data_IF_225916685523
#
_entry.id   IF_225916685523
#
_cell.length_a   1.000
_cell.length_b   1.000
_cell.length_c   1.000
_cell.angle_alpha   90.00
_cell.angle_beta   90.00
_cell.angle_gamma   90.00
#
_symmetry.space_group_name_H-M   'P 1'
#
loop_
_entity.id
_entity.type
_entity.pdbx_description
1 polymer ?
#
# COMPACT_ATOMS: atom_id res chain seq x y z
N UNK A 1 51.43 -43.98 11.10
CA UNK A 1 51.37 -42.69 10.67
C UNK A 1 50.01 -42.32 11.33
N UNK A 2 49.42 -41.24 12.45
CA UNK A 2 48.52 -41.18 13.01
C UNK A 2 47.74 -41.80 13.90
N UNK A 3 48.02 -41.92 15.09
CA UNK A 3 47.43 -41.63 16.78
C UNK A 3 46.24 -41.08 16.51
N UNK A 4 45.29 -41.94 17.28
CA UNK A 4 44.70 -41.93 18.43
C UNK A 4 44.52 -40.97 19.17
N UNK A 5 42.81 -41.39 19.83
CA UNK A 5 41.94 -40.62 21.11
C UNK A 5 41.56 -40.01 21.52
N UNK A 6 40.40 -39.80 21.94
CA UNK A 6 39.34 -38.74 23.15
C UNK A 6 39.07 -37.55 22.71
N UNK A 7 37.48 -37.36 23.25
CA UNK A 7 36.81 -36.25 23.80
C UNK A 7 37.34 -35.60 25.45
N UNK A 8 36.33 -35.05 25.84
CA UNK A 8 34.83 -34.27 25.04
C UNK A 8 35.01 -32.63 26.08
N UNK A 9 34.27 -31.98 26.00
CA UNK A 9 33.16 -30.54 26.79
C UNK A 9 33.35 -28.93 26.37
N UNK A 10 32.26 -28.63 26.13
CA UNK A 10 31.59 -27.71 26.46
C UNK A 10 32.36 -26.31 26.52
N UNK A 11 31.85 -25.18 25.40
CA UNK A 11 31.42 -23.85 25.82
C UNK A 11 30.68 -23.03 24.83
N UNK A 12 29.77 -23.17 24.98
CA UNK A 12 28.78 -21.72 25.51
C UNK A 12 29.47 -20.70 24.63
N UNK A 13 28.40 -20.01 24.03
CA UNK A 13 28.28 -18.31 24.22
C UNK A 13 28.59 -17.51 22.90
N UNK A 14 27.19 -17.33 22.50
CA UNK A 14 26.04 -16.38 22.38
C UNK A 14 25.76 -15.49 21.19
N UNK A 15 24.49 -15.68 20.81
CA UNK A 15 23.73 -14.43 20.27
C UNK A 15 24.86 -13.20 19.78
N UNK A 16 24.86 -12.66 18.41
CA UNK A 16 23.77 -11.89 17.91
C UNK A 16 23.88 -11.56 16.48
N UNK A 17 22.78 -12.34 16.01
CA UNK A 17 22.32 -12.21 14.54
C UNK A 17 20.91 -11.62 14.51
N UNK A 18 20.66 -10.50 15.42
CA UNK A 18 19.35 -10.21 15.65
C UNK A 18 18.93 -9.47 14.40
N UNK A 19 17.91 -10.02 13.67
CA UNK A 19 17.00 -8.79 13.13
C UNK A 19 16.92 -7.73 12.01
N UNK A 20 17.18 -7.90 10.55
CA UNK A 20 17.17 -7.12 10.18
C UNK A 20 16.82 -8.09 8.88
N UNK A 21 15.96 -8.86 9.28
CA UNK A 21 14.96 -9.23 7.87
C UNK A 21 13.19 -9.37 7.95
N UNK A 22 12.68 -8.68 8.88
CA UNK A 22 11.39 -9.21 9.16
C UNK A 22 10.84 -7.54 9.46
N UNK A 23 11.08 -6.34 9.50
CA UNK A 23 10.47 -5.05 9.76
C UNK A 23 10.29 -4.37 8.47
N UNK A 24 9.56 -4.74 7.54
CA UNK A 24 9.47 -3.69 6.66
C UNK A 24 8.00 -4.53 5.35
N UNK A 25 7.63 -5.49 6.08
CA UNK A 25 6.29 -5.63 5.27
C UNK A 25 5.29 -6.11 6.08
N UNK A 26 4.05 -5.66 6.17
CA UNK A 26 3.04 -5.71 7.28
C UNK A 26 3.34 -4.58 8.16
N UNK A 27 3.21 -2.94 7.69
CA UNK A 27 2.46 -1.98 8.35
C UNK A 27 1.00 -1.72 7.27
N UNK A 28 0.21 -2.21 6.76
CA UNK A 28 -0.87 -1.25 6.63
C UNK A 28 -1.87 -1.88 7.15
N UNK A 29 -2.33 -1.02 8.21
CA UNK A 29 -3.92 -0.91 9.18
C UNK A 29 -4.57 -0.17 8.27
N UNK A 30 -5.74 -1.83 8.54
CA UNK A 30 -7.19 -1.54 7.49
C UNK A 30 -8.16 -0.86 8.57
N UNK A 31 -7.62 -0.02 9.18
CA UNK A 31 -8.35 0.68 10.55
C UNK A 31 -8.67 2.49 10.28
N UNK A 32 -10.13 2.99 10.41
CA UNK A 32 -10.37 3.92 10.18
C UNK A 32 -9.99 5.19 11.47
N UNK A 33 -8.74 5.62 10.90
CA UNK A 33 -7.66 6.63 12.22
C UNK A 33 -8.83 7.69 12.19
N UNK A 34 -9.38 7.76 11.43
CA UNK A 34 -10.62 9.03 11.63
C UNK A 34 -11.62 8.78 12.55
N UNK A 35 -12.52 9.93 13.22
CA UNK A 35 -13.41 9.78 14.22
C UNK A 35 -14.37 9.72 13.43
N UNK A 36 -14.63 10.22 11.91
CA UNK A 36 -15.82 9.65 11.43
C UNK A 36 -15.65 8.64 10.47
N UNK A 37 -16.96 8.14 9.82
CA UNK A 37 -16.68 6.62 9.02
C UNK A 37 -16.65 7.60 7.30
N UNK A 38 -15.58 6.98 7.13
CA UNK A 38 -15.29 7.32 5.75
C UNK A 38 -16.48 6.89 4.89
N UNK A 39 -16.65 7.05 3.51
CA UNK A 39 -17.29 6.69 2.62
C UNK A 39 -16.79 6.55 1.82
N UNK A 40 -17.15 5.92 0.30
CA UNK A 40 -16.92 6.72 -1.29
C UNK A 40 -18.57 7.58 -1.62
N UNK A 41 -18.61 8.41 -1.68
CA UNK A 41 -19.33 9.82 -2.12
C UNK A 41 -20.38 8.89 -3.25
N UNK A 42 -19.64 7.96 -4.15
CA UNK A 42 -19.97 7.81 -5.32
C UNK A 42 -21.45 6.47 -5.14
N UNK A 43 -20.69 5.53 -3.93
CA UNK A 43 -21.37 4.33 -3.51
C UNK A 43 -22.01 4.45 -2.27
N UNK A 44 -23.08 3.61 -2.76
CA UNK A 44 -24.28 3.74 -1.84
C UNK A 44 -23.28 2.46 -1.39
N UNK A 45 -23.74 2.12 -0.42
CA UNK A 45 -23.19 1.04 0.33
C UNK A 45 -24.32 -0.03 1.16
N UNK A 46 -24.73 0.43 1.83
CA UNK A 46 -26.24 0.04 2.33
C UNK A 46 -27.95 -0.37 1.12
N UNK A 47 -27.37 -1.56 0.42
CA UNK A 47 -28.04 -1.68 -0.62
C UNK A 47 -29.07 -2.99 -0.03
N UNK A 48 -30.17 -2.22 0.24
CA UNK A 48 -31.13 -3.48 1.09
C UNK A 48 -31.28 -4.23 -0.19
N UNK A 49 -30.98 -5.57 0.03
CA UNK A 49 -31.38 -7.01 -0.90
C UNK A 49 -33.10 -6.99 -0.93
N UNK A 50 -33.90 -5.98 -2.02
CA UNK A 50 -35.24 -6.20 -1.90
C UNK A 50 -35.69 -6.51 -3.07
N UNK A 51 -35.84 -8.45 -2.86
CA UNK A 51 -35.90 -9.30 -3.86
C UNK A 51 -34.85 -9.89 -4.72
N UNK A 52 -33.92 -10.78 -3.60
CA UNK A 52 -33.88 -12.26 -4.13
C UNK A 52 -34.44 -13.22 -3.67
N UNK A 53 -35.00 -14.61 -4.30
CA UNK A 53 -35.30 -15.58 -3.71
C UNK A 53 -34.41 -16.43 -3.56
N UNK A 54 -35.43 -17.41 -2.50
CA UNK A 54 -34.52 -18.39 -2.02
C UNK A 54 -33.75 -19.05 -3.38
N UNK A 55 -32.43 -18.97 -3.38
CA UNK A 55 -31.31 -20.19 -3.58
C UNK A 55 -29.94 -19.45 -4.56
N UNK A 56 -30.11 -18.01 -4.39
CA UNK A 56 -28.65 -17.36 -5.09
C UNK A 56 -27.56 -17.32 -3.92
N UNK A 57 -26.58 -18.47 -4.23
CA UNK A 57 -25.12 -18.38 -3.91
C UNK A 57 -24.94 -17.23 -2.89
N UNK A 58 -24.39 -17.44 -1.96
CA UNK A 58 -23.57 -16.61 -0.92
C UNK A 58 -22.07 -16.23 -1.72
N UNK A 59 -22.21 -15.59 -2.39
CA UNK A 59 -20.90 -14.81 -3.15
C UNK A 59 -20.77 -14.00 -2.14
N UNK A 60 -19.79 -13.68 -0.95
CA UNK A 60 -19.90 -12.40 -0.64
C UNK A 60 -19.80 -10.98 -1.61
N UNK A 61 -20.67 -10.46 -2.08
CA UNK A 61 -20.90 -9.77 -3.21
C UNK A 61 -19.60 -8.72 -3.01
N UNK A 62 -18.54 -8.63 -3.44
CA UNK A 62 -17.21 -8.10 -3.16
C UNK A 62 -18.46 -6.17 -3.11
N UNK A 63 -18.07 -5.24 -1.86
CA UNK A 63 -18.72 -4.36 -2.37
C UNK A 63 -18.28 -3.46 -3.94
N UNK A 64 -19.48 -3.09 -4.45
CA UNK A 64 -19.17 -2.30 -5.34
C UNK A 64 -18.29 -1.26 -5.30
N UNK A 65 -16.76 -1.53 -5.92
CA UNK A 65 -15.68 -0.01 -5.44
C UNK A 65 -15.53 0.46 -7.08
N UNK A 66 -15.50 2.17 -6.40
CA UNK A 66 -15.53 3.18 -7.70
C UNK A 66 -14.01 3.44 -7.97
N UNK A 67 -13.56 3.11 -9.04
CA UNK A 67 -12.37 3.27 -9.58
C UNK A 67 -12.84 3.62 -10.67
N UNK A 68 -11.32 4.82 -11.04
CA UNK A 68 -11.55 5.46 -12.28
C UNK A 68 -10.50 5.49 -13.47
N UNK A 69 -10.31 5.37 -14.56
CA UNK A 69 -9.17 5.44 -15.40
C UNK A 69 -8.93 7.38 -15.58
N UNK A 70 -7.63 7.32 -15.26
CA UNK A 70 -7.21 8.44 -15.20
C UNK A 70 -6.82 9.32 -16.42
N UNK A 71 -6.45 8.45 -17.42
CA UNK A 71 -6.27 8.72 -18.60
C UNK A 71 -4.46 8.94 -18.56
N UNK A 72 -3.80 9.29 -19.62
CA UNK A 72 -2.36 9.31 -20.02
C UNK A 72 -1.61 8.07 -19.96
N UNK A 73 -2.38 6.81 -20.37
CA UNK A 73 -1.67 5.90 -20.43
C UNK A 73 -1.22 4.68 -19.25
N UNK A 74 -1.66 5.50 -17.68
CA UNK A 74 -1.64 4.89 -16.44
C UNK A 74 -2.55 3.88 -16.26
N UNK A 75 -1.81 2.19 -15.98
CA UNK A 75 -3.02 1.66 -15.59
C UNK A 75 -3.48 1.76 -14.20
N UNK A 76 -4.49 1.34 -14.01
CA UNK A 76 -5.00 1.38 -12.40
C UNK A 76 -4.37 -0.08 -11.58
N UNK A 77 -3.90 0.66 -10.73
CA UNK A 77 -3.70 -0.12 -9.89
C UNK A 77 -4.36 -1.48 -8.98
N UNK A 78 -4.02 -2.54 -8.80
CA UNK A 78 -5.31 -3.95 -8.50
C UNK A 78 -5.41 -3.34 -7.01
N UNK A 79 -4.61 -2.91 -6.40
CA UNK A 79 -4.86 -2.23 -4.92
C UNK A 79 -5.71 -1.21 -4.92
N UNK A 80 -5.97 -0.38 -6.29
CA UNK A 80 -7.15 0.30 -6.37
C UNK A 80 -8.57 -0.03 -6.40
N UNK A 81 -8.59 -1.31 -7.52
CA UNK A 81 -9.39 -2.17 -7.58
C UNK A 81 -10.16 -3.20 -6.57
N UNK A 82 -9.34 -3.79 -5.78
CA UNK A 82 -9.68 -4.89 -4.75
C UNK A 82 -9.28 -4.21 -3.59
N UNK A 83 -8.55 -2.96 -3.24
CA UNK A 83 -8.37 -2.50 -1.53
C UNK A 83 -9.73 -2.19 -0.97
N UNK A 84 -9.45 -1.77 -0.07
CA UNK A 84 -10.68 -1.25 0.77
C UNK A 84 -10.50 0.46 1.90
N UNK A 85 -9.25 0.96 1.01
CA UNK A 85 -8.88 1.99 1.37
C UNK A 85 -9.63 2.84 1.30
N UNK A 86 -10.39 4.13 1.88
CA UNK A 86 -10.72 5.50 1.58
C UNK A 86 -10.11 6.66 1.33
N UNK A 87 -9.72 7.18 0.32
CA UNK A 87 -9.29 8.69 0.40
C UNK A 87 -9.77 9.12 -1.05
N UNK A 88 -10.31 10.56 -0.54
CA UNK A 88 -10.77 11.33 -1.09
C UNK A 88 -10.00 12.39 -2.02
N UNK A 89 -8.37 12.15 -2.18
CA UNK A 89 -7.68 12.95 -2.79
C UNK A 89 -7.12 11.80 -3.33
N UNK A 90 -7.23 10.45 -3.05
CA UNK A 90 -6.52 9.95 -4.71
C UNK A 90 -7.26 9.85 -5.78
N UNK A 91 -5.87 9.67 -7.55
CA UNK A 91 -6.93 10.16 -8.32
C UNK A 91 -7.31 8.74 -8.99
N UNK A 92 -7.10 7.56 -8.60
CA UNK A 92 -7.86 6.36 -9.01
C UNK A 92 -9.51 6.28 -8.37
N UNK A 93 -9.34 6.57 -7.02
CA UNK A 93 -10.87 6.21 -6.51
C UNK A 93 -11.42 7.42 -5.94
N UNK A 94 -10.83 8.38 -5.66
CA UNK A 94 -11.47 9.84 -5.55
C UNK A 94 -12.01 10.46 -7.04
N UNK A 95 -12.24 11.98 -6.68
CA UNK A 95 -12.73 13.38 -7.77
C UNK A 95 -11.43 13.61 -7.99
N UNK A 96 -9.93 13.45 -7.65
CA UNK A 96 -8.72 14.31 -7.94
C UNK A 96 -8.77 14.17 -9.44
N UNK A 97 -8.31 14.81 -10.41
CA UNK A 97 -8.21 14.55 -11.97
C UNK A 97 -6.47 14.91 -12.05
N UNK A 98 -6.02 14.03 -12.12
CA UNK A 98 -4.35 14.35 -13.40
C UNK A 98 -4.60 15.29 -13.75
N UNK A 99 -4.38 16.21 -14.17
CA UNK A 99 -3.66 17.63 -14.87
C UNK A 99 -2.20 18.88 -14.85
N UNK A 100 -1.65 18.92 -15.99
CA UNK A 100 -0.63 19.96 -16.40
C UNK A 100 0.66 18.85 -16.22
N UNK A 101 1.67 19.42 -15.49
CA UNK A 101 2.98 18.83 -16.22
C UNK A 101 3.19 17.17 -15.60
N UNK A 102 3.37 16.10 -16.17
CA UNK A 102 3.60 15.06 -15.30
C UNK A 102 5.35 15.10 -14.84
N UNK A 103 5.78 14.81 -13.58
CA UNK A 103 7.44 15.13 -13.59
C UNK A 103 7.94 14.16 -12.67
N UNK A 104 8.94 13.68 -12.81
CA UNK A 104 9.17 12.27 -12.29
C UNK A 104 10.76 12.53 -11.63
N UNK A 105 10.74 11.94 -10.25
CA UNK A 105 11.94 12.31 -9.17
C UNK A 105 12.01 11.42 -8.16
N UNK A 106 12.76 11.25 -7.26
CA UNK A 106 13.04 10.50 -6.14
C UNK A 106 12.15 11.02 -4.78
N UNK A 107 12.32 9.51 -4.45
CA UNK A 107 11.15 9.58 -2.95
C UNK A 107 12.49 10.39 -1.86
N UNK A 108 12.28 10.88 -1.15
CA UNK A 108 13.59 11.44 -0.22
C UNK A 108 12.45 10.97 1.25
N UNK A 109 11.57 10.79 1.44
CA UNK A 109 10.89 10.71 2.66
C UNK A 109 9.53 10.61 2.63
N UNK A 110 9.17 9.56 3.67
CA UNK A 110 7.59 9.37 3.79
C UNK A 110 7.26 9.70 4.97
N UNK A 111 7.30 10.58 6.01
CA UNK A 111 7.29 11.05 7.34
C UNK A 111 5.84 11.62 7.35
N UNK A 112 5.37 11.76 6.52
CA UNK A 112 3.57 12.38 6.33
C UNK A 112 2.83 11.05 6.19
N UNK A 113 1.65 11.38 6.80
CA UNK A 113 0.45 10.29 6.30
C UNK A 113 -0.08 10.87 4.90
N UNK A 114 -0.52 9.82 4.33
CA UNK A 114 -0.85 9.59 2.56
C UNK A 114 -0.01 10.57 1.85
N UNK A 115 1.10 11.05 2.42
CA UNK A 115 1.96 12.01 1.40
C UNK A 115 3.35 11.85 1.07
N UNK A 116 3.96 12.20 0.14
CA UNK A 116 5.03 11.75 -0.27
C UNK A 116 6.25 13.06 -0.53
N UNK A 117 7.46 13.36 -0.08
CA UNK A 117 8.20 14.10 -0.63
C UNK A 117 9.06 14.06 -2.01
N UNK A 118 9.36 14.08 -2.71
CA UNK A 118 9.99 14.26 -4.33
C UNK A 118 10.91 15.21 -4.48
N UNK A 119 12.09 14.89 -4.48
CA UNK A 119 13.17 15.77 -4.90
C UNK A 119 13.85 15.10 -6.36
N UNK A 120 14.19 16.33 -7.31
CA UNK A 120 14.69 16.22 -8.34
C UNK A 120 15.63 17.08 -8.52
N UNK A 121 16.81 16.27 -8.82
CA UNK A 121 18.24 16.71 -9.22
C UNK A 121 18.28 17.29 -10.42
N UNK A 122 18.48 18.34 -10.73
CA UNK A 122 18.66 19.34 -11.95
C UNK A 122 19.98 19.83 -12.06
N UNK A 123 20.59 20.00 -13.22
CA UNK A 123 21.80 20.82 -13.09
C UNK A 123 21.46 22.05 -13.60
N UNK A 124 21.98 23.40 -13.15
CA UNK A 124 22.00 24.48 -13.57
C UNK A 124 22.98 24.88 -14.33
N UNK A 125 22.95 25.37 -15.62
CA UNK A 125 23.44 25.74 -16.62
C UNK A 125 24.34 27.74 -16.06
N UNK A 126 25.42 27.80 -15.96
CA UNK A 126 26.20 29.38 -15.12
C UNK A 126 26.16 29.64 -16.79
N UNK A 127 25.77 30.63 -17.03
CA UNK A 127 26.29 31.61 -18.67
C UNK A 127 28.02 32.11 -17.81
N UNK A 128 28.60 31.86 -18.77
CA UNK A 128 30.17 32.73 -18.55
C UNK A 128 30.33 34.57 -18.79
#
# INVERSE_FOLDING_TARGET
>A
MADAQTGPLTVLSTSTFTFQALCCVVSFVGDPTERAYQKQPTIFQNKKRVLVGEGGKEAKEKLPRYHKSVGLGFKTPREAIDGTYIDKKCPFTGNVSIRGRILSGVVTKMKMQRTIVIRRDYLHYIRK
#
